data_IF_513295733789
#
_entry.id   IF_513295733789
#
_cell.length_a   1.000
_cell.length_b   1.000
_cell.length_c   1.000
_cell.angle_alpha   90.00
_cell.angle_beta   90.00
_cell.angle_gamma   90.00
#
_symmetry.space_group_name_H-M   'P 1'
#
loop_
_entity.id
_entity.type
_entity.pdbx_description
1 polymer ?
#
# COMPACT_ATOMS: atom_id res chain seq x y z
N UNK A 1 -25.35 23.65 42.83
CA UNK A 1 -25.46 24.05 41.62
C UNK A 1 -24.48 24.41 40.24
N UNK A 2 -24.14 25.65 40.60
CA UNK A 2 -22.82 26.03 39.32
C UNK A 2 -21.69 24.89 38.97
N UNK A 3 -21.16 24.12 40.45
CA UNK A 3 -20.15 23.11 40.20
C UNK A 3 -20.55 22.04 39.50
N UNK A 4 -21.95 21.28 39.64
CA UNK A 4 -22.63 20.58 38.97
C UNK A 4 -22.60 20.21 37.26
N UNK A 5 -23.18 21.61 37.45
CA UNK A 5 -23.49 22.25 35.92
C UNK A 5 -21.74 22.06 34.74
N UNK A 6 -20.92 22.43 35.58
CA UNK A 6 -19.55 22.60 34.92
C UNK A 6 -18.67 21.05 34.78
N UNK A 7 -18.83 20.26 35.86
CA UNK A 7 -18.61 19.07 35.63
C UNK A 7 -19.44 18.04 34.57
N UNK A 8 -21.03 18.47 34.19
CA UNK A 8 -21.34 18.13 33.51
C UNK A 8 -21.31 18.28 31.88
N UNK A 9 -21.19 19.36 31.34
CA UNK A 9 -20.40 20.50 30.82
C UNK A 9 -19.13 19.50 30.21
N UNK A 10 -18.24 19.50 31.17
CA UNK A 10 -17.03 18.58 30.34
C UNK A 10 -17.15 16.94 30.12
N UNK A 11 -17.77 16.12 30.92
CA UNK A 11 -18.12 14.51 30.67
C UNK A 11 -19.03 15.06 28.90
N UNK A 12 -19.67 15.93 28.85
CA UNK A 12 -20.27 15.47 27.58
C UNK A 12 -19.16 16.40 26.33
N UNK A 13 -18.35 17.27 26.50
CA UNK A 13 -17.51 16.94 25.40
C UNK A 13 -16.65 15.97 25.34
N UNK A 14 -16.19 15.17 26.42
CA UNK A 14 -15.60 13.98 26.24
C UNK A 14 -16.16 12.59 25.38
N UNK A 15 -16.90 12.92 24.86
CA UNK A 15 -18.07 11.65 24.89
C UNK A 15 -18.25 12.03 23.03
N UNK A 16 -17.31 13.09 22.45
CA UNK A 16 -17.62 13.46 21.07
C UNK A 16 -15.72 13.00 20.78
N UNK A 17 -15.39 13.13 21.70
CA UNK A 17 -13.72 12.48 21.50
C UNK A 17 -13.35 10.77 21.12
N UNK A 18 -13.11 10.34 20.10
CA UNK A 18 -12.91 9.19 19.57
C UNK A 18 -14.23 8.46 19.06
N UNK A 19 -14.22 8.59 17.65
CA UNK A 19 -14.66 7.64 16.68
C UNK A 19 -13.78 7.91 15.41
N UNK A 20 -12.60 7.81 15.85
CA UNK A 20 -11.65 7.44 14.86
C UNK A 20 -12.06 5.95 14.11
N UNK A 21 -13.54 5.78 13.74
CA UNK A 21 -13.44 4.12 13.23
C UNK A 21 -12.42 4.13 12.47
N UNK A 22 -11.38 2.89 12.48
CA UNK A 22 -10.28 2.31 11.75
C UNK A 22 -11.75 1.49 11.02
N UNK A 23 -11.37 2.51 9.43
CA UNK A 23 -12.27 1.57 8.41
C UNK A 23 -11.64 0.16 8.13
N UNK A 24 -11.98 -0.14 8.19
CA UNK A 24 -10.97 -1.66 7.59
C UNK A 24 -11.17 -1.95 6.31
N UNK A 25 -9.85 -1.90 5.42
CA UNK A 25 -9.94 -2.41 4.05
C UNK A 25 -10.33 -3.58 3.29
N UNK A 26 -11.11 -3.32 2.61
CA UNK A 26 -12.13 -4.52 2.08
C UNK A 26 -10.95 -5.62 1.52
N UNK A 27 -11.11 -6.68 1.69
CA UNK A 27 -10.87 -8.15 1.01
C UNK A 27 -9.91 -8.13 -0.18
N UNK A 28 -10.37 -7.48 -1.14
CA UNK A 28 -10.07 -6.99 -2.29
C UNK A 28 -8.92 -5.83 -2.40
N UNK A 29 -9.22 -4.61 -2.07
CA UNK A 29 -8.10 -3.95 -1.51
C UNK A 29 -6.92 -4.44 -0.96
N UNK A 30 -7.10 -5.12 0.09
CA UNK A 30 -5.86 -5.83 0.92
C UNK A 30 -5.52 -6.48 -0.26
N UNK A 31 -5.98 -7.58 -0.64
CA UNK A 31 -5.10 -8.48 -1.89
C UNK A 31 -4.59 -8.04 -3.00
N UNK A 32 -5.38 -6.50 -3.32
CA UNK A 32 -3.97 -5.58 -4.51
C UNK A 32 -2.94 -5.18 -4.08
N UNK A 33 -3.03 -4.47 -2.45
CA UNK A 33 -1.90 -3.75 -1.75
C UNK A 33 -0.90 -5.09 -1.40
N UNK A 34 -1.03 -6.12 -1.37
CA UNK A 34 -0.36 -7.21 -0.56
C UNK A 34 0.18 -7.93 -1.98
N UNK A 35 -0.36 -8.29 -3.06
CA UNK A 35 -0.09 -8.85 -4.65
C UNK A 35 1.21 -7.64 -4.93
N UNK A 36 0.56 -6.35 -4.63
CA UNK A 36 1.30 -5.46 -5.90
C UNK A 36 2.37 -5.10 -4.91
N UNK A 37 3.20 -5.10 -3.58
CA UNK A 37 4.25 -5.32 -2.74
C UNK A 37 5.14 -6.40 -2.84
N UNK A 38 4.18 -7.83 -3.27
CA UNK A 38 5.41 -8.61 -3.94
C UNK A 38 5.82 -8.39 -5.56
N UNK A 39 5.32 -8.00 -6.01
CA UNK A 39 5.53 -7.32 -7.44
C UNK A 39 6.88 -6.04 -7.18
N UNK A 40 6.93 -5.07 -6.10
CA UNK A 40 7.62 -4.05 -5.90
C UNK A 40 8.97 -5.18 -5.48
N UNK A 41 8.30 -5.91 -4.88
CA UNK A 41 9.92 -6.46 -4.12
C UNK A 41 10.51 -7.18 -5.37
N UNK A 42 10.19 -7.79 -6.33
CA UNK A 42 10.07 -8.60 -6.69
C UNK A 42 10.69 -8.08 -8.16
N UNK A 43 10.76 -6.86 -8.98
CA UNK A 43 11.23 -5.88 -9.39
C UNK A 43 12.47 -5.25 -8.66
N UNK A 44 12.75 -5.09 -7.41
CA UNK A 44 13.38 -4.52 -6.85
C UNK A 44 14.76 -5.42 -6.88
N UNK A 45 14.41 -6.78 -6.43
CA UNK A 45 15.08 -7.93 -6.69
C UNK A 45 16.41 -7.96 -8.15
N UNK A 46 15.19 -7.73 -9.00
CA UNK A 46 15.68 -8.52 -10.41
C UNK A 46 16.68 -7.25 -10.52
N UNK A 47 16.25 -5.58 -9.98
CA UNK A 47 16.68 -4.68 -10.59
C UNK A 47 18.41 -4.64 -10.37
N UNK A 48 18.31 -5.56 -8.76
CA UNK A 48 19.64 -5.48 -7.58
C UNK A 48 20.53 -6.48 -8.82
N UNK A 49 20.00 -7.76 -8.96
CA UNK A 49 20.88 -8.10 -9.64
C UNK A 49 21.26 -8.13 -11.20
N UNK A 50 21.14 -7.20 -11.69
CA UNK A 50 21.64 -6.65 -12.34
C UNK A 50 20.46 -6.82 -14.12
N UNK A 51 19.46 -7.09 -13.93
CA UNK A 51 18.81 -7.69 -14.59
C UNK A 51 17.99 -6.10 -15.49
N UNK A 52 18.39 -5.86 -16.22
CA UNK A 52 17.62 -4.80 -17.25
C UNK A 52 15.74 -4.58 -16.88
N UNK A 53 15.43 -3.22 -17.11
CA UNK A 53 13.97 -2.95 -16.95
C UNK A 53 13.31 -3.60 -18.35
N UNK A 54 13.83 -4.17 -19.58
CA UNK A 54 13.41 -4.40 -21.22
C UNK A 54 13.18 -6.60 -20.26
N UNK A 55 14.47 -6.74 -19.80
CA UNK A 55 14.77 -8.23 -19.11
C UNK A 55 13.51 -8.82 -18.00
N UNK A 56 13.14 -7.75 -17.64
CA UNK A 56 11.60 -7.24 -16.28
C UNK A 56 10.56 -7.52 -16.98
N UNK A 57 10.46 -6.52 -17.87
CA UNK A 57 8.91 -6.58 -18.76
C UNK A 57 8.91 -7.78 -19.94
N UNK A 58 9.90 -8.44 -20.12
CA UNK A 58 9.71 -9.58 -20.92
C UNK A 58 9.08 -10.64 -20.11
N UNK A 59 9.58 -10.78 -18.64
CA UNK A 59 9.18 -11.87 -17.61
C UNK A 59 7.75 -11.51 -17.65
N UNK A 60 7.41 -10.85 -17.46
CA UNK A 60 5.94 -10.13 -17.02
C UNK A 60 5.01 -10.51 -18.28
N UNK A 61 5.56 -10.19 -19.68
CA UNK A 61 4.59 -10.56 -20.47
C UNK A 61 4.12 -11.56 -20.30
N UNK A 62 5.27 -12.91 -20.46
CA UNK A 62 4.56 -14.44 -20.60
C UNK A 62 4.20 -14.74 -19.23
N UNK A 63 4.39 -14.32 -18.37
CA UNK A 63 3.73 -14.50 -16.90
C UNK A 63 2.07 -14.79 -17.33
N UNK A 64 1.58 -15.62 -16.68
CA UNK A 64 0.12 -16.01 -16.66
C UNK A 64 -0.26 -14.79 -15.42
N UNK A 65 -1.48 -14.26 -15.54
CA UNK A 65 -2.17 -13.50 -14.66
C UNK A 65 -3.37 -13.99 -13.56
N UNK A 66 -3.88 -13.84 -12.82
CA UNK A 66 -5.31 -14.44 -12.38
C UNK A 66 -6.63 -13.38 -13.08
N UNK A 67 -6.32 -11.89 -13.00
CA UNK A 67 -7.21 -11.31 -13.44
C UNK A 67 -6.62 -10.25 -14.46
N UNK A 68 -7.54 -9.86 -15.20
CA UNK A 68 -7.05 -9.14 -16.45
C UNK A 68 -6.17 -7.48 -16.28
N UNK A 69 -6.74 -6.88 -15.12
CA UNK A 69 -5.83 -5.47 -14.54
C UNK A 69 -4.54 -5.84 -13.88
N UNK A 70 -4.25 -7.44 -13.44
CA UNK A 70 -2.44 -7.32 -12.58
C UNK A 70 -1.42 -7.36 -14.04
N UNK A 71 -2.16 -7.71 -15.03
CA UNK A 71 -0.49 -7.40 -16.02
C UNK A 71 -0.25 -6.12 -16.00
N UNK A 72 -1.14 -4.95 -16.34
CA UNK A 72 -0.96 -4.03 -17.13
C UNK A 72 -0.15 -3.43 -15.25
N UNK A 73 -0.61 -3.43 -14.24
CA UNK A 73 -0.29 -3.14 -12.65
C UNK A 73 0.78 -3.66 -12.33
N UNK A 74 1.13 -4.75 -12.88
CA UNK A 74 2.70 -5.57 -12.64
C UNK A 74 3.66 -4.65 -13.74
N UNK A 75 3.31 -4.38 -14.75
CA UNK A 75 4.42 -3.33 -15.50
C UNK A 75 4.69 -1.91 -15.00
N UNK A 76 3.70 -1.40 -14.90
CA UNK A 76 3.44 -0.27 -14.14
C UNK A 76 4.83 0.05 -12.69
N UNK A 77 4.38 -0.92 -11.96
CA UNK A 77 4.82 -0.97 -10.54
C UNK A 77 6.48 -1.71 -10.71
N UNK A 78 6.52 -2.50 -11.76
CA UNK A 78 8.00 -2.77 -12.14
C UNK A 78 9.09 -1.63 -12.84
N UNK A 79 8.23 -0.74 -14.03
CA UNK A 79 8.83 0.82 -14.49
C UNK A 79 8.99 1.57 -13.30
N UNK A 80 8.08 2.05 -12.18
CA UNK A 80 8.09 2.79 -11.00
C UNK A 80 9.45 2.44 -10.07
N UNK A 81 9.89 0.79 -10.02
CA UNK A 81 10.51 0.52 -8.96
C UNK A 81 12.08 0.63 -10.10
N UNK A 82 12.12 0.04 -11.28
CA UNK A 82 13.43 0.58 -11.75
C UNK A 82 13.62 2.08 -12.20
N UNK A 83 12.66 3.00 -12.56
CA UNK A 83 12.95 4.46 -12.40
C UNK A 83 13.58 5.11 -10.99
N UNK A 84 12.97 4.32 -10.32
CA UNK A 84 13.56 5.07 -8.48
C UNK A 84 14.77 4.91 -8.51
N UNK A 85 15.90 5.91 -8.07
CA UNK A 85 17.01 5.62 -7.28
C UNK A 85 17.21 4.71 -6.36
N UNK A 86 16.30 4.22 -5.72
CA UNK A 86 16.26 3.26 -4.59
C UNK A 86 17.21 2.27 -4.77
N UNK A 87 18.06 1.98 -3.67
CA UNK A 87 18.90 0.49 -3.79
C UNK A 87 18.29 -0.40 -2.56
N UNK A 88 17.27 0.32 -2.05
CA UNK A 88 16.73 -0.31 -0.72
C UNK A 88 16.49 -2.09 -0.96
N UNK A 89 16.95 -3.04 -0.02
CA UNK A 89 16.43 -4.70 0.39
C UNK A 89 15.09 -4.74 -0.58
N UNK A 90 15.09 -5.59 -0.89
CA UNK A 90 13.65 -6.29 -1.90
C UNK A 90 12.56 -6.27 -0.89
N UNK A 91 12.75 -6.88 0.48
CA UNK A 91 11.64 -6.48 2.10
C UNK A 91 11.46 -5.01 2.53
N UNK A 92 12.22 -4.03 2.66
CA UNK A 92 12.27 -3.16 2.68
C UNK A 92 11.05 -2.41 1.48
N UNK A 93 11.33 -2.58 0.50
CA UNK A 93 10.27 -2.15 -0.50
C UNK A 93 9.05 -3.00 -0.65
N UNK A 94 9.28 -4.02 -0.51
CA UNK A 94 7.79 -4.69 0.00
C UNK A 94 6.87 -4.02 0.75
N UNK A 95 7.57 -3.49 2.21
CA UNK A 95 6.81 -3.29 3.30
C UNK A 95 6.18 -1.82 3.09
N UNK A 96 7.21 -0.65 2.59
CA UNK A 96 6.94 0.50 1.76
C UNK A 96 5.75 0.65 0.96
N UNK A 97 6.24 -0.04 0.01
CA UNK A 97 4.96 -0.39 -0.71
C UNK A 97 3.52 -0.69 -0.29
N UNK A 98 3.53 -1.76 0.58
CA UNK A 98 2.43 -2.21 1.36
C UNK A 98 1.81 -1.19 2.09
N UNK A 99 2.62 -0.20 2.98
CA UNK A 99 1.92 0.79 3.55
C UNK A 99 1.34 2.02 3.19
N UNK A 100 2.48 2.07 1.71
CA UNK A 100 1.88 3.22 1.07
C UNK A 100 -0.06 3.33 0.27
N UNK A 101 0.02 1.69 -0.37
CA UNK A 101 -0.96 1.71 -0.28
C UNK A 101 -2.17 1.42 0.26
N UNK A 102 -1.98 0.60 1.18
CA UNK A 102 -3.19 0.77 2.29
C UNK A 102 -3.74 2.41 2.41
N UNK A 103 -2.52 2.82 2.89
CA UNK A 103 -2.72 4.59 3.51
C UNK A 103 -3.47 5.46 2.33
N UNK A 104 -3.35 4.56 1.03
CA UNK A 104 -3.61 5.33 -0.39
C UNK A 104 -5.25 5.22 -0.45
N UNK A 105 -5.70 3.63 -0.60
CA UNK A 105 -6.72 3.04 -0.03
C UNK A 105 -7.86 3.55 1.27
N UNK A 106 -7.01 3.89 2.27
CA UNK A 106 -7.87 4.45 3.36
C UNK A 106 -8.18 5.95 3.41
N UNK A 107 -7.63 6.70 2.21
CA UNK A 107 -7.54 8.06 2.00
C UNK A 107 -9.03 8.69 1.16
N UNK A 108 -8.42 6.99 0.20
CA UNK A 108 -9.89 7.60 -0.83
C UNK A 108 -11.03 7.30 -0.56
N UNK A 109 -11.41 6.42 0.93
CA UNK A 109 -12.52 6.34 1.09
C UNK A 109 -13.27 7.49 2.35
#
# INVERSE_FOLDING_TARGET
MRTIVITVATLSLALFAVQAQARELSKSHRFACTWGSDIAAGAQQSKLSGISLYGARKRLQVRKFQQPWMRMTAMGITEQTYNSTSRLKPAAVKQTYYEQCVRHELAQR
#
